data_IF_169210413578
#
_entry.id   IF_169210413578
#
_cell.length_a   1.000
_cell.length_b   1.000
_cell.length_c   1.000
_cell.angle_alpha   90.00
_cell.angle_beta   90.00
_cell.angle_gamma   90.00
#
_symmetry.space_group_name_H-M   'P 1'
#
loop_
_entity.id
_entity.type
_entity.pdbx_description
1 polymer ?
#
# COMPACT_ATOMS: atom_id res chain seq x y z
N UNK A 1 9.78 9.45 -35.19
CA UNK A 1 9.07 9.61 -33.95
C UNK A 1 8.45 8.79 -33.19
N UNK A 2 9.40 8.01 -32.33
CA UNK A 2 9.15 6.76 -31.34
C UNK A 2 7.97 7.10 -30.35
N UNK A 3 7.01 6.89 -30.55
CA UNK A 3 5.93 6.66 -29.56
C UNK A 3 6.73 5.47 -28.41
N UNK A 4 7.23 6.23 -27.32
CA UNK A 4 7.50 5.67 -26.20
C UNK A 4 6.54 5.59 -25.31
N UNK A 5 5.99 4.34 -24.93
CA UNK A 5 4.95 4.57 -24.56
C UNK A 5 4.55 4.94 -22.63
N UNK A 6 3.59 5.86 -22.83
CA UNK A 6 3.83 6.78 -21.40
C UNK A 6 4.09 5.48 -20.46
N UNK A 7 4.48 5.59 -19.58
CA UNK A 7 4.23 5.05 -18.36
C UNK A 7 3.88 5.70 -17.49
N UNK A 8 3.36 7.16 -17.67
CA UNK A 8 2.47 7.28 -16.32
C UNK A 8 1.28 6.69 -15.87
N UNK A 9 0.95 6.94 -14.95
CA UNK A 9 -0.45 5.67 -14.05
C UNK A 9 -0.15 4.24 -13.64
N UNK A 10 1.09 3.75 -14.50
CA UNK A 10 1.36 2.32 -14.38
C UNK A 10 1.81 2.18 -13.30
N UNK A 11 1.67 0.79 -12.42
CA UNK A 11 2.29 0.27 -11.48
C UNK A 11 3.51 -0.83 -11.82
N UNK A 12 4.93 0.06 -10.71
CA UNK A 12 6.19 -0.60 -10.84
C UNK A 12 6.19 -1.66 -9.23
N UNK A 13 6.05 -2.92 -9.26
CA UNK A 13 5.88 -3.47 -8.10
C UNK A 13 4.65 -2.26 -6.68
N UNK A 14 5.54 -1.90 -5.48
CA UNK A 14 4.56 -0.87 -4.69
C UNK A 14 5.19 0.51 -5.02
N UNK A 15 5.35 1.02 -6.47
CA UNK A 15 5.38 1.78 -6.71
C UNK A 15 4.67 2.28 -8.29
N UNK A 16 3.50 3.77 -8.15
CA UNK A 16 2.71 4.20 -8.81
C UNK A 16 3.66 5.37 -9.80
N UNK A 17 3.84 4.90 -11.28
CA UNK A 17 4.33 6.22 -11.65
C UNK A 17 3.94 7.83 -12.36
N UNK A 18 4.07 8.36 -12.13
CA UNK A 18 4.14 9.66 -12.57
C UNK A 18 4.63 9.99 -13.40
N UNK A 19 4.72 11.80 -13.61
CA UNK A 19 5.39 12.56 -14.90
C UNK A 19 6.59 12.13 -15.15
N UNK A 20 7.22 11.93 -16.22
CA UNK A 20 8.78 12.09 -16.58
C UNK A 20 9.07 13.46 -16.26
N UNK A 21 9.99 13.26 -16.30
CA UNK A 21 11.21 14.75 -16.43
C UNK A 21 11.54 14.96 -17.52
N UNK A 22 11.10 15.70 -17.97
CA UNK A 22 11.53 16.54 -19.07
C UNK A 22 13.15 16.60 -19.64
N UNK A 23 13.72 16.92 -21.18
CA UNK A 23 15.37 17.66 -20.95
C UNK A 23 15.91 16.25 -20.56
N UNK A 24 15.62 15.10 -20.54
CA UNK A 24 16.71 14.34 -20.63
C UNK A 24 16.88 13.36 -21.63
N UNK A 25 18.34 13.37 -22.49
CA UNK A 25 18.16 12.62 -23.09
C UNK A 25 17.75 11.04 -23.12
N UNK A 26 17.67 10.87 -24.63
CA UNK A 26 16.73 9.46 -24.42
C UNK A 26 17.96 8.27 -24.10
N UNK A 27 19.05 8.22 -24.50
CA UNK A 27 20.65 7.86 -24.68
C UNK A 27 20.78 7.75 -23.01
N UNK A 28 20.19 8.48 -22.25
CA UNK A 28 20.75 9.32 -20.87
C UNK A 28 20.00 8.13 -19.39
N UNK A 29 18.46 7.36 -20.09
CA UNK A 29 18.03 6.90 -19.32
C UNK A 29 16.84 7.92 -19.29
N UNK A 30 15.47 7.38 -18.66
CA UNK A 30 14.20 7.77 -18.50
C UNK A 30 14.05 8.12 -17.18
N UNK A 31 13.64 8.98 -16.49
CA UNK A 31 13.59 9.37 -15.21
C UNK A 31 12.04 9.81 -14.99
N UNK A 32 11.61 9.43 -13.86
CA UNK A 32 10.20 9.77 -13.56
C UNK A 32 9.90 9.74 -11.89
N UNK A 33 8.98 11.04 -11.82
CA UNK A 33 8.40 10.92 -10.64
C UNK A 33 7.69 9.86 -10.04
N UNK A 34 7.53 9.40 -9.32
CA UNK A 34 6.87 8.25 -8.60
C UNK A 34 6.40 8.54 -6.84
N UNK A 35 5.71 8.06 -6.74
CA UNK A 35 5.18 7.59 -5.34
C UNK A 35 5.19 6.36 -4.72
N UNK A 36 5.26 5.75 -3.39
CA UNK A 36 4.96 4.63 -3.00
C UNK A 36 3.56 4.58 -2.95
N UNK A 37 2.95 3.46 -3.12
CA UNK A 37 1.23 3.42 -3.01
C UNK A 37 0.83 3.31 -1.32
N UNK A 38 1.18 2.29 -0.89
CA UNK A 38 1.07 2.69 0.53
C UNK A 38 1.59 4.20 1.65
N UNK A 39 2.66 4.32 1.32
CA UNK A 39 3.00 5.35 2.07
C UNK A 39 2.68 6.85 1.48
N UNK A 40 2.70 6.86 0.41
CA UNK A 40 2.39 8.12 -0.46
C UNK A 40 4.11 8.63 -0.76
N UNK A 41 5.26 8.42 -0.16
CA UNK A 41 6.11 8.93 0.07
C UNK A 41 6.92 9.05 -1.98
N UNK A 42 7.79 10.56 -2.28
CA UNK A 42 7.88 10.50 -3.45
C UNK A 42 9.43 9.30 -3.63
N UNK A 43 9.40 9.12 -4.54
CA UNK A 43 10.22 8.18 -5.56
C UNK A 43 10.63 8.79 -6.51
N UNK A 44 12.68 8.40 -6.82
CA UNK A 44 12.65 8.09 -8.14
C UNK A 44 12.62 6.97 -9.00
N UNK A 45 11.80 7.11 -10.40
CA UNK A 45 11.91 5.20 -10.89
C UNK A 45 13.03 5.97 -12.27
N UNK A 46 14.22 4.86 -12.17
CA UNK A 46 15.02 5.07 -13.31
C UNK A 46 15.06 4.22 -14.31
N UNK A 47 14.42 4.11 -15.63
CA UNK A 47 14.45 3.41 -16.67
C UNK A 47 15.43 3.29 -17.64
N UNK A 48 16.18 2.26 -18.21
CA UNK A 48 16.95 2.60 -19.60
C UNK A 48 16.76 3.45 -20.65
N UNK A 49 17.92 3.66 -20.69
CA UNK A 49 17.74 4.71 -21.99
C UNK A 49 17.53 4.00 -23.29
N UNK A 50 17.43 4.73 -24.68
CA UNK A 50 17.29 3.85 -26.07
C UNK A 50 18.70 3.19 -26.48
N UNK A 51 18.87 1.83 -26.07
CA UNK A 51 20.30 1.24 -27.04
C UNK A 51 20.59 0.74 -25.30
N UNK A 52 20.10 0.81 -23.96
CA UNK A 52 20.58 0.49 -23.11
C UNK A 52 20.21 -0.87 -22.47
N UNK A 53 21.09 -2.18 -22.47
CA UNK A 53 20.78 -3.24 -22.05
C UNK A 53 20.79 -3.64 -20.37
N UNK A 54 19.97 -2.66 -19.54
CA UNK A 54 20.35 -3.39 -18.26
C UNK A 54 20.25 -4.09 -17.75
N UNK A 55 19.96 -5.51 -18.51
CA UNK A 55 19.76 -6.74 -18.26
C UNK A 55 20.44 -7.71 -17.16
N UNK A 56 20.06 -7.00 -15.66
CA UNK A 56 20.40 -7.74 -14.35
C UNK A 56 19.35 -8.63 -14.74
N UNK A 57 19.91 -10.12 -15.03
CA UNK A 57 18.86 -11.43 -14.46
C UNK A 57 17.85 -11.97 -13.58
N UNK A 58 18.32 -10.94 -12.48
CA UNK A 58 17.03 -11.16 -11.03
C UNK A 58 17.14 -10.02 -10.56
N UNK A 59 15.65 -9.46 -9.95
CA UNK A 59 15.43 -8.53 -9.73
C UNK A 59 15.72 -8.58 -7.92
N UNK A 60 16.36 -7.61 -7.36
CA UNK A 60 16.88 -7.30 -6.08
C UNK A 60 16.51 -5.94 -5.54
N UNK A 61 16.74 -5.65 -4.17
CA UNK A 61 16.58 -5.03 -3.14
C UNK A 61 17.63 -4.83 -2.16
N UNK A 62 17.96 -3.44 -2.02
CA UNK A 62 19.13 -3.08 -1.26
C UNK A 62 18.63 -1.60 -0.36
N UNK A 63 19.17 -1.60 0.95
CA UNK A 63 19.02 -0.24 1.58
C UNK A 63 20.32 0.23 2.08
N UNK A 64 20.14 1.81 1.63
CA UNK A 64 21.77 2.36 1.60
C UNK A 64 20.98 3.28 3.20
N UNK A 65 21.89 3.26 3.89
CA UNK A 65 22.45 4.18 5.36
C UNK A 65 23.07 5.21 5.46
N UNK A 66 23.29 6.25 5.50
CA UNK A 66 24.79 6.96 5.92
C UNK A 66 24.46 7.38 7.56
N UNK A 67 25.37 6.57 8.81
CA UNK A 67 25.65 7.28 9.34
C UNK A 67 26.12 8.30 10.11
N UNK A 68 25.92 9.46 10.48
CA UNK A 68 27.15 10.34 11.19
C UNK A 68 27.88 10.47 12.00
N UNK A 69 27.70 9.14 13.04
CA UNK A 69 28.33 8.70 13.73
C UNK A 69 28.37 7.22 14.33
N UNK A 70 29.41 6.47 14.10
CA UNK A 70 30.68 6.84 12.99
C UNK A 70 29.89 7.01 11.78
N UNK A 71 31.38 7.65 11.51
CA UNK A 71 30.98 8.21 9.75
C UNK A 71 30.96 6.99 8.67
N UNK A 72 30.28 6.79 8.77
CA UNK A 72 29.99 5.07 7.83
C UNK A 72 28.66 5.35 6.86
N UNK A 73 28.76 4.72 5.91
CA UNK A 73 27.86 4.61 4.96
C UNK A 73 27.62 2.68 4.80
N UNK A 74 26.31 2.41 4.81
CA UNK A 74 26.48 0.75 5.54
C UNK A 74 25.29 0.53 3.69
N UNK A 75 25.73 -0.26 2.94
CA UNK A 75 24.74 -0.79 2.12
C UNK A 75 24.21 -2.65 2.55
N UNK A 76 22.99 -2.31 2.78
CA UNK A 76 21.98 -3.63 3.31
C UNK A 76 21.53 -4.16 2.25
N UNK A 77 21.72 -5.39 1.40
CA UNK A 77 20.92 -6.17 0.46
C UNK A 77 19.76 -6.86 1.13
N UNK A 78 18.64 -6.24 0.87
CA UNK A 78 16.81 -7.22 1.49
C UNK A 78 17.19 -8.90 0.85
N UNK A 79 17.17 -9.61 1.64
CA UNK A 79 16.88 -10.97 1.47
C UNK A 79 15.52 -11.17 0.82
N UNK A 80 15.25 -11.81 -0.11
CA UNK A 80 13.85 -12.28 -0.67
C UNK A 80 13.99 -13.51 -0.02
N UNK A 81 13.13 -14.10 0.06
CA UNK A 81 12.66 -15.28 0.71
C UNK A 81 13.16 -16.38 -1.14
N UNK A 82 13.85 -17.32 -1.19
CA UNK A 82 13.58 -17.96 -2.20
C UNK A 82 14.37 -17.33 -3.60
N UNK A 83 14.74 -16.06 -3.13
CA UNK A 83 15.66 -15.67 -4.27
C UNK A 83 17.32 -15.49 -4.33
N UNK A 84 18.01 -15.98 -5.53
CA UNK A 84 19.28 -15.66 -5.27
C UNK A 84 20.04 -14.50 -4.49
N UNK A 85 21.03 -14.12 -3.62
CA UNK A 85 21.32 -13.13 -3.68
C UNK A 85 22.32 -11.90 -4.71
N UNK A 86 22.01 -10.75 -4.74
CA UNK A 86 22.51 -9.98 -5.75
C UNK A 86 23.54 -10.33 -5.88
N UNK A 87 24.17 -10.13 -7.12
CA UNK A 87 26.26 -10.25 -7.45
C UNK A 87 26.66 -9.16 -7.25
N UNK A 88 27.75 -8.82 -6.63
CA UNK A 88 28.09 -7.51 -6.27
C UNK A 88 28.16 -6.60 -7.54
N UNK A 89 28.53 -7.40 -8.56
CA UNK A 89 28.68 -6.61 -9.58
C UNK A 89 27.47 -5.76 -10.31
N UNK A 90 26.17 -6.70 -10.17
CA UNK A 90 24.50 -6.39 -10.35
C UNK A 90 24.06 -4.87 -9.35
N UNK A 91 24.52 -4.98 -8.45
CA UNK A 91 24.73 -4.19 -7.26
C UNK A 91 25.25 -2.82 -7.39
N UNK A 92 26.69 -2.91 -7.89
CA UNK A 92 27.82 -1.67 -8.82
C UNK A 92 26.99 -1.31 -9.96
N UNK A 93 26.36 -1.79 -10.86
CA UNK A 93 25.88 -1.34 -11.95
C UNK A 93 24.54 -0.53 -11.43
N UNK A 94 23.40 -0.78 -11.02
CA UNK A 94 22.56 -0.33 -9.95
C UNK A 94 22.70 1.43 -9.79
N UNK A 95 23.69 1.13 -8.94
CA UNK A 95 24.46 2.19 -7.88
C UNK A 95 25.12 3.19 -9.03
N UNK A 96 25.64 2.80 -9.97
CA UNK A 96 26.13 3.86 -11.30
C UNK A 96 25.21 4.39 -11.78
N UNK A 97 24.25 3.54 -12.20
CA UNK A 97 23.60 4.63 -12.98
C UNK A 97 22.03 4.93 -12.12
N UNK A 98 22.55 4.93 -11.48
CA UNK A 98 21.22 5.81 -9.91
C UNK A 98 22.56 6.71 -9.73
N UNK A 99 23.71 7.03 -9.45
CA UNK A 99 24.64 7.82 -9.17
C UNK A 99 24.00 9.20 -10.27
N UNK A 100 24.43 8.28 -11.09
CA UNK A 100 24.44 9.18 -12.52
C UNK A 100 23.18 9.96 -13.04
N UNK A 101 22.53 9.33 -12.41
CA UNK A 101 20.77 9.56 -12.47
C UNK A 101 20.77 10.73 -11.51
N UNK A 102 20.53 10.66 -10.63
CA UNK A 102 21.14 11.83 -9.36
C UNK A 102 21.97 12.78 -9.32
N UNK A 103 23.04 13.01 -10.16
CA UNK A 103 23.99 13.70 -10.55
C UNK A 103 22.98 14.78 -11.96
N UNK A 104 22.46 14.43 -12.49
CA UNK A 104 21.25 14.92 -13.64
C UNK A 104 20.60 15.42 -12.67
N UNK A 105 20.36 15.57 -11.82
CA UNK A 105 19.44 16.15 -11.34
C UNK A 105 19.32 17.24 -10.15
N UNK A 106 20.82 17.36 -9.51
CA UNK A 106 21.45 18.01 -8.74
C UNK A 106 20.96 19.53 -9.07
N UNK A 107 21.49 20.07 -9.89
CA UNK A 107 20.90 21.42 -10.79
C UNK A 107 19.75 21.58 -11.08
N UNK A 108 19.00 20.80 -11.04
CA UNK A 108 17.50 20.92 -11.29
C UNK A 108 16.26 21.03 -10.25
N UNK A 109 15.83 22.24 -9.84
CA UNK A 109 14.90 23.09 -9.08
C UNK A 109 13.64 22.28 -8.86
N UNK A 110 12.64 21.98 -9.89
CA UNK A 110 12.10 21.06 -10.04
C UNK A 110 11.44 19.34 -9.69
N UNK A 111 13.00 19.30 -9.64
CA UNK A 111 12.89 17.38 -8.87
C UNK A 111 13.46 17.75 -7.53
N UNK A 112 13.72 19.37 -7.12
CA UNK A 112 14.23 19.40 -5.68
C UNK A 112 13.07 19.62 -5.22
N UNK A 113 11.71 20.34 -5.93
CA UNK A 113 10.45 20.40 -5.83
C UNK A 113 9.50 19.12 -5.38
N UNK A 114 9.69 18.10 -6.44
CA UNK A 114 9.26 16.78 -6.33
C UNK A 114 9.64 16.18 -4.49
N UNK A 115 10.60 16.13 -4.51
CA UNK A 115 11.10 15.38 -3.26
C UNK A 115 11.11 16.22 -2.12
N UNK A 116 11.27 17.55 -2.75
CA UNK A 116 10.64 18.70 -1.25
C UNK A 116 9.44 18.71 -0.66
N UNK A 117 8.32 18.28 -1.77
CA UNK A 117 7.03 18.36 -1.56
C UNK A 117 6.25 17.42 -0.20
N UNK A 118 7.01 17.69 0.99
CA UNK A 118 6.10 17.43 1.78
C UNK A 118 4.51 17.49 1.66
N UNK A 119 4.18 16.54 1.87
CA UNK A 119 2.53 16.81 2.25
C UNK A 119 2.03 17.82 2.85
N UNK A 120 1.90 19.39 1.75
CA UNK A 120 0.93 20.34 1.52
C UNK A 120 -0.88 19.27 0.92
N UNK A 121 -1.44 19.45 2.11
CA UNK A 121 -2.69 19.01 1.62
C UNK A 121 -3.34 19.35 1.05
N UNK A 122 -3.26 19.01 -0.34
CA UNK A 122 -3.69 19.78 -1.52
C UNK A 122 -5.03 20.75 -1.53
N UNK A 123 -5.16 21.79 -1.69
CA UNK A 123 -6.60 22.46 -1.08
C UNK A 123 -7.42 21.75 -1.96
N UNK A 124 -8.35 20.85 -1.41
CA UNK A 124 -9.07 20.39 -1.99
C UNK A 124 -10.03 21.57 -3.20
N UNK A 125 -10.17 22.00 -4.08
CA UNK A 125 -10.58 23.27 -4.49
C UNK A 125 -11.85 23.00 -5.02
N UNK A 126 -12.26 23.19 -3.94
CA UNK A 126 -13.92 23.80 -3.59
C UNK A 126 -13.95 24.20 -4.73
N UNK A 127 -14.68 23.56 -5.67
CA UNK A 127 -15.95 23.95 -7.03
C UNK A 127 -16.57 24.54 -6.46
N UNK A 128 -16.58 25.44 -5.74
CA UNK A 128 -17.98 26.56 -5.53
C UNK A 128 -18.17 26.72 -7.17
N UNK A 129 -18.67 26.56 -7.75
CA UNK A 129 -19.54 26.69 -9.19
C UNK A 129 -20.09 28.09 -7.95
N UNK A 130 -20.01 28.94 -8.49
CA UNK A 130 -20.87 30.44 -8.72
C UNK A 130 -22.09 30.24 -9.28
N UNK A 131 -23.01 29.55 -9.16
CA UNK A 131 -24.57 29.23 -9.35
C UNK A 131 -24.80 30.83 -9.06
N UNK A 132 -25.15 31.45 -10.39
CA UNK A 132 -25.70 32.65 -10.21
C UNK A 132 -27.05 32.16 -10.20
N UNK A 133 -27.39 32.89 -8.69
CA UNK A 133 -29.03 32.79 -8.94
C UNK A 133 -29.40 34.06 -9.15
N UNK A 134 -30.42 34.68 -10.32
CA UNK A 134 -30.66 35.64 -10.42
C UNK A 134 -31.47 35.25 -11.66
N UNK A 135 -33.33 35.54 -11.74
CA UNK A 135 -33.98 35.80 -12.48
C UNK A 135 -34.46 34.20 -12.70
N UNK A 136 -35.31 33.62 -11.68
CA UNK A 136 -36.45 33.20 -12.56
C UNK A 136 -37.54 32.99 -11.03
N UNK A 137 -37.84 33.92 -10.80
CA UNK A 137 -39.35 34.15 -10.20
C UNK A 137 -40.59 33.90 -10.90
N UNK A 138 -41.82 32.98 -10.61
CA UNK A 138 -42.82 33.00 -11.23
C UNK A 138 -42.85 31.50 -12.09
N UNK A 139 -42.61 30.43 -12.23
CA UNK A 139 -43.54 29.16 -12.37
C UNK A 139 -43.09 28.08 -11.49
N UNK A 140 -43.95 27.42 -10.93
CA UNK A 140 -43.73 26.41 -10.13
C UNK A 140 -44.45 26.34 -8.50
N UNK A 141 -44.62 27.02 -8.34
CA UNK A 141 -46.42 27.54 -7.20
C UNK A 141 -47.18 26.15 -7.18
N UNK A 142 -47.34 25.60 -8.24
CA UNK A 142 -48.12 24.63 -8.58
C UNK A 142 -47.38 23.07 -8.47
N UNK A 143 -46.52 22.89 -7.96
CA UNK A 143 -45.87 21.62 -7.58
C UNK A 143 -45.68 21.57 -6.25
N UNK A 144 -45.95 22.08 -5.48
CA UNK A 144 -46.03 22.27 -4.03
C UNK A 144 -47.18 21.41 -2.86
N UNK A 145 -48.25 21.20 -4.12
CA UNK A 145 -49.60 20.45 -4.04
C UNK A 145 -49.84 18.75 -4.12
N UNK A 146 -48.40 17.86 -4.85
CA UNK A 146 -48.70 16.79 -5.29
C UNK A 146 -47.50 16.44 -4.43
N UNK A 147 -47.27 17.00 -3.75
CA UNK A 147 -45.43 16.12 -3.21
C UNK A 147 -45.83 15.55 -1.59
N UNK A 148 -47.42 16.46 -0.87
CA UNK A 148 -47.67 16.15 0.13
C UNK A 148 -48.69 15.33 0.27
N UNK A 149 -48.60 14.12 -0.42
CA UNK A 149 -49.72 13.07 -0.08
C UNK A 149 -48.44 11.61 0.12
N UNK A 150 -49.09 11.45 1.94
CA UNK A 150 -48.55 10.16 2.61
C UNK A 150 -48.23 8.88 1.94
N UNK A 151 -47.65 8.54 1.46
CA UNK A 151 -47.38 6.91 0.87
C UNK A 151 -46.31 6.19 1.96
N UNK A 152 -47.26 5.58 2.96
CA UNK A 152 -46.59 4.93 3.95
C UNK A 152 -46.26 3.56 3.32
N UNK A 153 -44.56 3.42 3.35
CA UNK A 153 -44.65 1.97 2.74
C UNK A 153 -43.20 1.82 3.56
N UNK A 154 -43.30 1.04 4.89
CA UNK A 154 -42.26 -0.27 5.67
C UNK A 154 -40.73 0.20 4.97
N UNK A 155 -40.22 -0.68 6.42
CA UNK A 155 -38.84 -0.46 6.65
C UNK A 155 -38.36 -1.99 5.32
N UNK A 156 -36.95 -2.05 4.70
CA UNK A 156 -36.45 -3.28 4.48
C UNK A 156 -35.39 -3.61 5.39
N UNK A 157 -35.77 -5.18 5.94
CA UNK A 157 -35.39 -5.97 5.77
C UNK A 157 -33.44 -6.06 5.92
N UNK A 158 -33.47 -6.66 6.53
CA UNK A 158 -31.99 -7.01 6.70
C UNK A 158 -31.29 -8.23 5.70
N UNK A 159 -30.56 -7.58 4.79
CA UNK A 159 -30.15 -8.71 3.90
C UNK A 159 -28.41 -8.94 4.31
N UNK A 160 -28.22 -9.78 5.21
CA UNK A 160 -27.21 -10.96 5.30
C UNK A 160 -26.62 -11.25 3.70
N UNK A 161 -25.30 -11.24 4.03
CA UNK A 161 -24.49 -11.74 3.18
C UNK A 161 -23.17 -11.01 2.38
N UNK A 162 -22.47 -10.37 2.86
CA UNK A 162 -21.26 -10.31 2.06
C UNK A 162 -20.94 -11.63 2.80
N UNK A 163 -20.21 -12.04 2.49
CA UNK A 163 -19.13 -13.79 2.70
C UNK A 163 -17.53 -12.92 3.51
N UNK A 164 -17.98 -12.67 4.66
CA UNK A 164 -16.30 -12.91 5.79
C UNK A 164 -15.79 -14.00 5.62
N UNK A 165 -14.82 -14.38 4.53
CA UNK A 165 -13.99 -15.29 4.86
C UNK A 165 -12.58 -14.99 5.45
N UNK A 166 -12.60 -14.85 6.18
CA UNK A 166 -10.56 -14.49 6.79
C UNK A 166 -10.39 -15.42 6.26
N UNK A 167 -9.08 -15.06 5.97
CA UNK A 167 -8.06 -15.65 5.37
C UNK A 167 -7.21 -16.44 6.26
N UNK A 168 -7.32 -17.75 6.52
CA UNK A 168 -6.10 -18.57 7.02
C UNK A 168 -5.05 -18.75 6.69
N UNK A 169 -3.60 -17.69 7.16
CA UNK A 169 -2.52 -18.47 6.41
C UNK A 169 -2.16 -19.64 7.23
N UNK A 170 -2.05 -20.57 6.24
CA UNK A 170 -1.39 -21.70 5.71
C UNK A 170 -0.03 -20.92 4.93
N UNK A 171 1.12 -20.89 4.78
CA UNK A 171 2.41 -19.80 4.60
C UNK A 171 2.83 -19.81 3.15
N UNK A 172 1.00 -19.81 2.10
CA UNK A 172 1.27 -19.07 0.74
C UNK A 172 -0.11 -18.52 0.32
N UNK A 173 0.26 -17.32 -0.69
CA UNK A 173 -1.22 -16.41 -0.79
C UNK A 173 -1.33 -15.42 0.19
N UNK A 174 -0.24 -14.19 -0.24
CA UNK A 174 -0.57 -12.92 0.32
C UNK A 174 -1.29 -12.06 -0.63
N UNK A 175 -3.09 -12.22 -0.82
CA UNK A 175 -4.17 -11.85 -1.45
C UNK A 175 -5.07 -11.09 -0.37
N UNK A 176 -5.05 -10.22 0.50
CA UNK A 176 -6.13 -9.40 0.74
C UNK A 176 -5.52 -7.97 1.66
N UNK A 177 -6.73 -6.90 0.54
CA UNK A 177 -5.73 -5.27 1.09
C UNK A 177 -6.64 -4.94 2.38
N UNK A 178 -6.66 -5.70 3.47
CA UNK A 178 -7.60 -5.84 4.83
C UNK A 178 -6.36 -4.50 5.49
N UNK A 179 -6.98 -3.62 5.45
CA UNK A 179 -6.56 -2.26 6.69
C UNK A 179 -7.39 -2.94 7.96
N UNK A 180 -5.91 -2.89 8.99
CA UNK A 180 -6.68 -3.49 10.61
C UNK A 180 -8.04 -3.72 10.88
N UNK A 181 -8.76 -4.73 11.34
CA UNK A 181 -9.85 -4.87 11.37
C UNK A 181 -10.52 -4.52 12.81
N UNK A 182 -11.45 -4.10 13.29
CA UNK A 182 -11.54 -3.96 14.67
C UNK A 182 -11.73 -5.25 15.22
N UNK A 183 -11.69 -5.58 16.40
CA UNK A 183 -11.63 -7.18 16.76
C UNK A 183 -12.86 -7.64 16.79
N UNK A 184 -12.53 -8.80 16.62
CA UNK A 184 -14.43 -9.48 16.42
C UNK A 184 -15.10 -9.91 17.81
N UNK A 185 -16.79 -9.85 17.93
CA UNK A 185 -17.44 -10.42 18.98
C UNK A 185 -16.86 -11.91 19.13
N UNK A 186 -16.82 -12.58 18.48
CA UNK A 186 -16.41 -14.03 18.15
C UNK A 186 -15.15 -14.69 17.63
N UNK A 187 -14.74 -15.37 18.31
CA UNK A 187 -13.49 -16.56 17.43
C UNK A 187 -13.82 -16.53 16.26
N UNK A 188 -12.94 -16.54 15.53
CA UNK A 188 -13.55 -17.01 13.93
C UNK A 188 -13.40 -18.93 14.42
N UNK A 189 -13.79 -19.08 13.10
CA UNK A 189 -13.65 -20.65 13.41
C UNK A 189 -12.54 -21.44 13.51
N UNK A 190 -11.53 -21.39 12.77
CA UNK A 190 -10.42 -21.90 12.54
C UNK A 190 -9.78 -21.15 13.32
N UNK A 191 -9.66 -20.32 14.68
CA UNK A 191 -8.99 -19.64 15.18
C UNK A 191 -8.78 -20.48 16.70
N UNK A 192 -8.00 -20.67 17.46
CA UNK A 192 -7.80 -21.54 18.62
C UNK A 192 -8.76 -20.82 19.93
N UNK A 193 -9.17 -21.23 19.92
CA UNK A 193 -10.05 -21.35 21.43
C UNK A 193 -9.31 -21.85 22.61
N UNK A 194 -9.17 -20.89 24.16
CA UNK A 194 -8.79 -21.17 25.42
C UNK A 194 -8.57 -23.34 25.68
N UNK A 195 -7.69 -23.22 25.85
CA UNK A 195 -6.54 -22.73 26.52
C UNK A 195 -5.11 -22.14 25.85
N UNK A 196 -5.37 -21.01 25.91
CA UNK A 196 -4.03 -19.91 25.56
C UNK A 196 -2.18 -20.46 26.07
N UNK A 197 -1.55 -20.48 24.92
CA UNK A 197 0.06 -20.45 25.00
C UNK A 197 0.34 -19.64 26.06
N UNK A 198 0.56 -19.69 27.11
CA UNK A 198 1.05 -18.62 28.76
C UNK A 198 2.27 -17.69 28.28
N UNK A 199 2.49 -16.48 28.37
CA UNK A 199 3.65 -15.79 28.21
C UNK A 199 3.94 -15.37 26.96
N UNK A 200 3.12 -15.70 25.73
CA UNK A 200 2.85 -15.19 24.51
C UNK A 200 1.70 -15.04 23.95
N UNK A 201 0.64 -15.72 23.95
CA UNK A 201 -1.28 -15.93 23.67
C UNK A 201 -1.70 -14.82 25.10
N UNK A 202 -2.65 -14.08 24.63
CA UNK A 202 -3.93 -13.47 25.54
C UNK A 202 -5.25 -13.99 25.05
N UNK A 203 -5.80 -14.29 25.68
CA UNK A 203 -7.00 -14.52 25.55
C UNK A 203 -8.17 -13.29 25.63
N UNK A 204 -8.78 -13.08 24.56
CA UNK A 204 -9.82 -11.94 24.13
C UNK A 204 -10.74 -12.51 23.46
N UNK A 205 -12.17 -12.21 24.02
CA UNK A 205 -13.54 -12.84 23.39
C UNK A 205 -13.68 -14.03 23.53
N UNK A 206 -12.84 -14.83 24.01
CA UNK A 206 -13.03 -16.19 24.02
C UNK A 206 -12.02 -16.85 22.89
N UNK A 207 -11.52 -16.31 22.13
CA UNK A 207 -10.29 -16.65 21.40
C UNK A 207 -8.59 -16.43 21.68
N UNK A 208 -7.98 -16.81 21.13
CA UNK A 208 -6.63 -16.65 21.55
C UNK A 208 -5.75 -15.99 20.50
N UNK A 209 -5.18 -14.56 21.20
CA UNK A 209 -4.50 -13.72 20.03
C UNK A 209 -3.02 -13.53 20.54
N UNK A 210 -1.97 -13.41 19.07
CA UNK A 210 -0.72 -12.97 19.67
C UNK A 210 -0.61 -11.48 19.89
N UNK A 211 0.30 -10.53 20.48
CA UNK A 211 0.01 -9.52 20.91
C UNK A 211 1.15 -8.95 19.80
N UNK A 212 0.92 -7.63 18.64
CA UNK A 212 1.48 -7.29 17.87
C UNK A 212 2.67 -6.65 18.53
N UNK A 213 4.03 -6.10 18.26
CA UNK A 213 4.77 -5.13 19.06
C UNK A 213 4.57 -3.78 18.21
N UNK A 214 3.66 -3.69 17.40
CA UNK A 214 3.12 -2.14 17.04
C UNK A 214 1.64 -1.87 17.87
N UNK A 215 1.33 -0.80 18.13
CA UNK A 215 0.86 -0.05 18.51
C UNK A 215 -0.34 0.82 17.19
N UNK A 216 -1.72 0.65 17.36
CA UNK A 216 -2.52 1.75 16.68
C UNK A 216 -1.80 2.57 15.86
N UNK A 217 -1.65 3.15 14.28
CA UNK A 217 -2.18 2.59 13.53
C UNK A 217 -2.08 0.61 13.38
N UNK A 218 -2.86 -0.43 13.41
CA UNK A 218 -2.69 -1.57 13.42
C UNK A 218 -1.74 -2.04 11.63
N UNK A 219 -0.90 -2.75 11.58
CA UNK A 219 -0.64 -3.42 9.92
C UNK A 219 -1.74 -4.04 9.42
N UNK A 220 -1.55 -4.39 8.16
CA UNK A 220 -3.08 -5.09 7.50
C UNK A 220 -2.54 -6.50 8.10
N UNK A 221 -4.02 -7.10 8.37
CA UNK A 221 -4.31 -8.41 8.46
C UNK A 221 -4.22 -8.86 10.39
N UNK A 222 -4.09 -7.41 10.70
CA UNK A 222 -4.40 -7.40 12.49
C UNK A 222 -5.55 -7.49 12.86
N UNK A 223 -6.08 -7.37 13.73
CA UNK A 223 -7.07 -7.26 14.51
C UNK A 223 -6.79 -5.57 15.51
N UNK A 224 -7.59 -5.15 15.52
CA UNK A 224 -7.16 -3.87 16.45
C UNK A 224 -8.07 -3.59 17.77
N UNK A 225 -7.68 -3.86 19.30
CA UNK A 225 -8.43 -3.94 20.28
C UNK A 225 -7.35 -2.91 21.30
N UNK A 226 -8.65 -2.25 21.75
CA UNK A 226 -8.11 -0.74 22.24
C UNK A 226 -6.66 -0.30 22.45
N UNK A 227 -6.76 -0.20 21.02
CA UNK A 227 -5.63 0.43 20.52
C UNK A 227 -4.32 0.00 20.33
N UNK A 228 -4.20 -1.45 20.47
CA UNK A 228 -3.53 -2.38 19.95
C UNK A 228 -3.89 -2.99 19.30
N UNK A 229 -2.57 -4.34 18.72
CA UNK A 229 -2.59 -4.82 17.74
C UNK A 229 -2.34 -6.84 17.97
N UNK A 230 -3.23 -7.32 16.91
CA UNK A 230 -3.64 -8.32 17.78
C UNK A 230 -3.55 -9.65 16.06
N UNK A 231 -3.01 -10.57 16.44
CA UNK A 231 -3.17 -11.58 15.25
C UNK A 231 -3.75 -12.74 15.87
N UNK A 232 -4.49 -13.26 14.97
CA UNK A 232 -5.67 -14.74 15.70
C UNK A 232 -4.83 -15.73 15.17
N UNK A 233 -4.78 -16.43 16.52
CA UNK A 233 -3.98 -17.93 16.43
C UNK A 233 -4.54 -18.91 16.00
N UNK A 234 -4.18 -19.91 15.13
CA UNK A 234 -5.04 -20.86 14.35
C UNK A 234 -4.64 -22.06 15.32
N UNK A 235 -5.84 -22.61 15.20
CA UNK A 235 -6.27 -24.09 16.12
C UNK A 235 -4.75 -25.15 15.66
N UNK A 236 -4.19 -26.02 15.81
CA UNK A 236 -3.15 -27.36 16.06
C UNK A 236 -3.75 -27.90 14.70
N UNK A 237 -3.29 -28.29 13.99
CA UNK A 237 -3.47 -29.20 12.08
C UNK A 237 -3.86 -30.35 13.57
N UNK A 238 -5.09 -31.13 13.02
CA UNK A 238 -4.82 -32.62 13.32
C UNK A 238 -3.68 -33.43 13.19
N UNK A 239 -3.71 -34.40 14.24
CA UNK A 239 -2.69 -35.77 14.12
C UNK A 239 -3.30 -36.93 13.27
N UNK A 240 -2.39 -36.74 12.20
CA UNK A 240 -2.41 -37.95 11.69
C UNK A 240 -3.04 -39.49 13.01
N UNK A 241 -3.64 -40.07 12.38
CA UNK A 241 -4.16 -41.13 13.45
C UNK A 241 -3.60 -41.90 12.08
N UNK A 242 -2.89 -43.04 12.28
CA UNK A 242 -2.39 -44.52 11.69
C UNK A 242 -4.11 -45.66 11.79
N UNK A 243 -4.36 -45.52 10.96
CA UNK A 243 -5.60 -47.17 10.80
C UNK A 243 -4.68 -48.58 11.20
N UNK A 244 -4.42 -48.58 12.36
CA UNK A 244 -3.59 -50.09 12.39
C UNK A 244 -5.21 -51.14 12.09
N UNK A 245 -4.40 -52.03 10.92
CA UNK A 245 -4.64 -53.19 10.10
C UNK A 245 -5.40 -54.14 10.75
#
# INVERSE_FOLDING_TARGET
MSDTPEWKGRRLGSYLLGERFPDIPEDQGRLYAAHHVDTGEPVLVVMPGSGDDWSSSTPWCAEVTRFTDPDALVLHPKRTAGARPPRFHELTLGFIHLAGSLAQLDEREDVRAHFLRLRTPQPIRSRHRATRWGLTALALAVGFVFLFWPRTSTPPEIRDRASDTPTFMNGQELSSPVIAYPMPEKPFKEQRKPPCMPGTEVEIRGGCWMPHRSDAPCPPGTAEYQGKCYVAVKKPDPEPRSIQP
#
